data_IF_572558294957
#
_entry.id   IF_572558294957
#
_cell.length_a   1.000
_cell.length_b   1.000
_cell.length_c   1.000
_cell.angle_alpha   90.00
_cell.angle_beta   90.00
_cell.angle_gamma   90.00
#
_symmetry.space_group_name_H-M   'P 1'
#
loop_
_entity.id
_entity.type
_entity.pdbx_description
1 polymer ?
#
# COMPACT_ATOMS: atom_id res chain seq x y z
N UNK A 1 -66.90 -21.44 10.56
CA UNK A 1 -65.76 -21.00 11.06
C UNK A 1 -64.40 -20.89 11.39
N UNK A 2 -64.50 -22.17 12.69
CA UNK A 2 -62.93 -22.74 12.80
C UNK A 2 -62.32 -23.15 11.79
N UNK A 3 -62.25 -23.02 10.37
CA UNK A 3 -60.98 -22.77 9.90
C UNK A 3 -60.43 -21.45 8.88
N UNK A 4 -61.10 -21.18 9.28
CA UNK A 4 -60.77 -19.15 9.06
C UNK A 4 -60.09 -18.32 10.17
N UNK A 5 -60.38 -18.85 11.22
CA UNK A 5 -59.81 -18.19 12.99
C UNK A 5 -58.64 -19.05 12.65
N UNK A 6 -58.35 -20.11 12.32
CA UNK A 6 -57.03 -20.88 12.22
C UNK A 6 -56.20 -20.38 11.58
N UNK A 7 -55.98 -20.05 10.13
CA UNK A 7 -55.35 -19.74 9.24
C UNK A 7 -55.38 -18.17 9.50
N UNK A 8 -56.06 -17.10 10.19
CA UNK A 8 -55.97 -15.93 10.85
C UNK A 8 -55.33 -16.07 12.12
N UNK A 9 -54.85 -16.77 12.78
CA UNK A 9 -54.18 -16.44 14.05
C UNK A 9 -52.37 -17.40 13.29
N UNK A 10 -52.40 -17.85 12.79
CA UNK A 10 -51.36 -18.72 11.94
C UNK A 10 -50.74 -17.35 11.01
N UNK A 11 -51.05 -16.65 10.25
CA UNK A 11 -51.24 -15.45 9.37
C UNK A 11 -50.45 -13.89 10.57
N UNK A 12 -51.19 -14.08 11.82
CA UNK A 12 -51.05 -13.01 12.61
C UNK A 12 -49.56 -13.74 13.28
N UNK A 13 -50.12 -14.88 13.93
CA UNK A 13 -48.23 -15.49 14.45
C UNK A 13 -46.77 -15.02 13.11
N UNK A 14 -46.94 -15.31 12.41
CA UNK A 14 -45.85 -15.38 10.68
C UNK A 14 -45.70 -13.96 11.08
N UNK A 15 -46.43 -13.19 10.85
CA UNK A 15 -46.50 -11.66 10.88
C UNK A 15 -45.75 -10.62 12.27
N UNK A 16 -45.92 -11.45 12.86
CA UNK A 16 -45.34 -10.99 14.09
C UNK A 16 -44.05 -11.43 14.25
N UNK A 17 -43.44 -12.47 13.59
CA UNK A 17 -42.59 -13.13 14.35
C UNK A 17 -41.53 -12.56 13.09
N UNK A 18 -41.75 -11.98 11.61
CA UNK A 18 -40.93 -11.70 10.56
C UNK A 18 -40.44 -10.01 11.34
N UNK A 19 -41.23 -9.62 12.35
CA UNK A 19 -41.31 -8.07 12.08
C UNK A 19 -40.40 -7.94 13.65
N UNK A 20 -40.58 -9.42 14.93
CA UNK A 20 -39.38 -8.90 15.57
C UNK A 20 -38.29 -10.04 15.31
N UNK A 21 -38.22 -10.62 14.54
CA UNK A 21 -36.73 -11.00 14.18
C UNK A 21 -36.00 -10.34 13.04
N UNK A 22 -36.70 -9.45 12.31
CA UNK A 22 -35.97 -7.94 11.64
C UNK A 22 -35.93 -7.07 12.70
N UNK A 23 -36.88 -6.64 13.47
CA UNK A 23 -36.14 -6.16 14.78
C UNK A 23 -34.86 -6.15 15.26
N UNK A 24 -35.04 -7.51 15.73
CA UNK A 24 -33.71 -8.19 16.25
C UNK A 24 -32.47 -8.24 15.34
N UNK A 25 -32.61 -8.26 14.22
CA UNK A 25 -31.56 -8.58 13.33
C UNK A 25 -30.91 -6.95 13.47
N UNK A 26 -31.37 -5.80 13.29
CA UNK A 26 -31.33 -4.59 13.28
C UNK A 26 -30.63 -4.43 14.39
N UNK A 27 -30.98 -4.80 15.44
CA UNK A 27 -30.53 -4.64 16.91
C UNK A 27 -28.69 -4.84 17.34
N UNK A 28 -28.65 -6.00 16.35
CA UNK A 28 -27.43 -6.97 16.30
C UNK A 28 -26.40 -6.53 15.23
N UNK A 29 -27.29 -5.46 14.42
CA UNK A 29 -26.21 -4.87 13.78
C UNK A 29 -25.49 -4.07 14.87
N UNK A 30 -24.18 -4.11 15.23
CA UNK A 30 -23.34 -3.47 16.07
C UNK A 30 -23.22 -2.32 15.35
N UNK A 31 -23.25 -0.97 15.74
CA UNK A 31 -23.34 -0.20 15.51
C UNK A 31 -21.97 0.33 15.32
N UNK A 32 -21.13 0.58 13.55
CA UNK A 32 -19.69 0.53 13.39
C UNK A 32 -19.21 2.12 13.65
N UNK A 33 -18.73 1.77 15.19
CA UNK A 33 -18.70 3.31 15.60
C UNK A 33 -17.94 4.00 15.15
N UNK A 34 -18.34 4.99 13.91
CA UNK A 34 -17.12 5.99 13.12
C UNK A 34 -16.01 6.37 14.10
N UNK A 35 -14.97 6.07 13.70
CA UNK A 35 -13.72 6.54 14.14
C UNK A 35 -13.50 8.18 14.09
N UNK A 36 -13.18 8.30 15.04
CA UNK A 36 -12.28 9.70 14.76
C UNK A 36 -11.04 9.90 13.95
N UNK A 37 -11.40 10.90 13.18
CA UNK A 37 -10.46 10.92 11.81
C UNK A 37 -9.17 11.17 12.91
N UNK A 38 -8.03 11.00 12.35
CA UNK A 38 -7.06 11.16 13.01
C UNK A 38 -6.49 12.60 12.45
N UNK A 39 -5.36 13.12 13.09
CA UNK A 39 -5.33 14.91 12.99
C UNK A 39 -4.78 15.08 11.39
N UNK A 40 -3.87 13.86 10.95
CA UNK A 40 -3.01 13.57 9.76
C UNK A 40 -3.81 13.80 8.54
N UNK A 41 -5.73 13.30 8.78
CA UNK A 41 -6.21 13.20 7.54
C UNK A 41 -7.34 13.93 7.65
N UNK A 42 -7.27 15.38 8.41
CA UNK A 42 -8.20 16.41 8.90
C UNK A 42 -7.81 17.63 7.37
N UNK A 43 -7.04 17.44 7.05
CA UNK A 43 -6.44 18.37 6.15
C UNK A 43 -7.50 18.41 4.99
N UNK A 44 -7.74 20.03 4.64
CA UNK A 44 -8.43 20.50 3.12
C UNK A 44 -7.98 19.92 1.92
N UNK A 45 -6.63 20.12 1.77
CA UNK A 45 -6.25 19.71 0.95
C UNK A 45 -6.20 18.74 -0.28
N UNK A 46 -5.90 18.31 -1.39
CA UNK A 46 -5.63 16.92 -1.52
C UNK A 46 -4.53 16.86 -1.00
N UNK A 47 -4.40 14.98 -1.10
CA UNK A 47 -2.83 14.75 -0.39
C UNK A 47 -2.37 14.33 -1.42
N UNK A 48 -0.85 14.89 -1.65
CA UNK A 48 0.47 14.00 -2.23
C UNK A 48 1.28 13.34 -1.58
N UNK A 49 0.67 12.33 -2.85
CA UNK A 49 2.00 10.98 -2.33
C UNK A 49 2.88 10.48 -3.47
N UNK A 50 4.22 10.67 -3.11
CA UNK A 50 4.93 10.34 -4.36
C UNK A 50 5.00 9.07 -4.37
N UNK A 51 4.88 8.39 -6.00
CA UNK A 51 4.85 6.98 -6.16
C UNK A 51 5.75 6.32 -6.43
N UNK A 52 6.20 5.25 -5.76
CA UNK A 52 7.57 4.77 -5.79
C UNK A 52 8.85 5.53 -5.52
N UNK A 53 8.48 6.58 -4.18
CA UNK A 53 9.06 7.19 -3.43
C UNK A 53 9.73 8.23 -4.26
N UNK A 54 9.01 8.94 -5.94
CA UNK A 54 9.28 10.00 -6.31
C UNK A 54 9.91 9.46 -7.82
N UNK A 55 9.31 7.90 -8.48
CA UNK A 55 10.24 7.31 -9.73
C UNK A 55 10.00 8.71 -10.95
N UNK A 56 8.92 9.73 -10.73
CA UNK A 56 9.49 10.64 -11.82
C UNK A 56 10.27 11.51 -11.43
N UNK A 57 11.38 11.63 -10.23
CA UNK A 57 12.85 12.12 -9.98
C UNK A 57 13.15 12.30 -10.10
N UNK A 58 13.89 10.72 -9.85
CA UNK A 58 14.78 9.80 -9.56
C UNK A 58 14.46 8.57 -9.97
N UNK A 59 15.75 6.90 -9.56
CA UNK A 59 15.27 5.70 -9.64
C UNK A 59 14.21 5.33 -8.65
N UNK A 60 13.44 4.69 -9.31
CA UNK A 60 12.38 4.32 -8.25
C UNK A 60 12.57 4.03 -6.67
N UNK A 61 12.25 3.76 -5.69
CA UNK A 61 12.63 2.75 -4.26
C UNK A 61 14.08 2.98 -3.94
N UNK A 62 14.92 4.26 -4.48
CA UNK A 62 15.95 4.42 -4.21
C UNK A 62 15.96 6.01 -2.87
N UNK A 63 17.28 5.66 -2.00
CA UNK A 63 17.33 7.30 -0.96
C UNK A 63 16.98 8.35 -2.21
N UNK A 64 18.03 8.18 -3.35
CA UNK A 64 18.03 9.52 -4.04
C UNK A 64 16.35 10.19 -4.54
N UNK A 65 15.55 8.83 -4.50
CA UNK A 65 14.12 9.31 -4.66
C UNK A 65 13.38 10.02 -3.96
N UNK A 66 13.64 9.07 -2.36
CA UNK A 66 12.84 9.97 -1.62
C UNK A 66 13.10 11.16 -1.16
N UNK A 67 14.92 11.07 -1.00
CA UNK A 67 15.04 12.48 -0.50
C UNK A 67 14.55 13.76 -1.49
N UNK A 68 14.58 13.71 -3.08
CA UNK A 68 14.44 14.43 -4.14
C UNK A 68 12.65 14.90 -4.06
N UNK A 69 11.88 13.77 -4.01
CA UNK A 69 10.35 14.22 -3.78
C UNK A 69 10.06 14.78 -2.26
N UNK A 70 10.78 14.67 -0.98
CA UNK A 70 10.35 15.58 0.14
C UNK A 70 10.60 16.52 0.01
N UNK A 71 11.49 17.58 -0.80
CA UNK A 71 11.85 18.33 -1.13
C UNK A 71 10.35 19.23 -1.66
N UNK A 72 9.91 18.53 -2.77
CA UNK A 72 8.28 18.80 -2.98
C UNK A 72 7.09 18.84 -1.87
N UNK A 73 7.39 18.69 -0.28
CA UNK A 73 6.73 18.44 0.63
C UNK A 73 5.35 18.26 0.56
N UNK A 74 5.72 16.35 -0.36
CA UNK A 74 4.64 15.57 -0.33
C UNK A 74 4.20 15.37 1.01
N UNK A 75 3.01 15.03 1.23
CA UNK A 75 2.38 14.42 2.39
C UNK A 75 2.42 12.99 2.96
N UNK A 76 3.34 12.38 1.73
CA UNK A 76 3.58 11.00 1.83
C UNK A 76 4.22 10.00 0.68
N UNK A 77 4.66 9.11 0.66
CA UNK A 77 5.04 7.99 -0.07
C UNK A 77 4.45 6.61 -0.71
N UNK A 78 3.80 6.52 -1.43
CA UNK A 78 3.39 5.14 -1.67
C UNK A 78 4.56 4.55 -1.91
N UNK A 79 5.16 2.85 -1.56
CA UNK A 79 5.65 2.29 -1.93
C UNK A 79 5.43 1.06 -1.49
N UNK A 80 5.93 -0.08 -2.49
CA UNK A 80 6.22 -1.52 -2.43
C UNK A 80 7.63 -2.24 -1.58
N UNK A 81 7.39 -3.44 -1.20
CA UNK A 81 8.18 -3.93 -0.64
C UNK A 81 8.29 -5.40 -1.00
N UNK A 82 8.96 -5.79 -0.88
CA UNK A 82 9.97 -7.43 -1.16
C UNK A 82 10.72 -7.79 0.25
N UNK A 83 10.38 -9.57 -0.22
CA UNK A 83 11.17 -10.14 0.74
C UNK A 83 12.31 -10.40 -0.01
N UNK A 84 13.99 -10.60 0.42
CA UNK A 84 14.88 -11.40 0.01
C UNK A 84 14.83 -12.07 0.75
N UNK A 85 16.22 -13.18 -0.28
CA UNK A 85 16.58 -14.47 0.34
C UNK A 85 16.95 -14.54 2.00
N UNK A 86 17.50 -13.85 2.37
CA UNK A 86 18.07 -14.21 3.95
C UNK A 86 16.83 -13.34 4.90
N UNK A 87 15.47 -13.43 4.41
CA UNK A 87 14.02 -12.49 4.75
C UNK A 87 14.42 -11.44 5.74
N UNK A 88 15.13 -10.32 4.86
CA UNK A 88 15.38 -8.68 4.98
C UNK A 88 14.06 -8.27 3.96
N UNK A 89 13.15 -7.20 4.63
CA UNK A 89 12.27 -6.49 3.87
C UNK A 89 12.66 -5.45 3.25
N UNK A 90 12.90 -5.17 2.14
CA UNK A 90 13.30 -4.24 1.00
C UNK A 90 12.74 -3.51 0.38
N UNK A 91 12.28 -1.97 0.38
CA UNK A 91 11.73 -1.52 -0.71
C UNK A 91 11.96 -1.29 -1.97
N UNK A 92 11.35 -2.38 -2.96
CA UNK A 92 11.30 -2.59 -3.94
C UNK A 92 9.77 -3.04 -4.76
N UNK A 93 9.48 -2.98 -6.31
CA UNK A 93 8.42 -3.07 -7.09
C UNK A 93 8.06 -4.41 -7.54
N UNK A 94 8.83 -4.44 -8.28
CA UNK A 94 9.12 -6.07 -9.31
C UNK A 94 9.82 -7.20 -8.10
N UNK A 95 9.59 -7.88 -8.96
CA UNK A 95 9.90 -9.56 -8.58
C UNK A 95 11.30 -9.61 -8.67
N UNK A 96 11.65 -9.21 -9.79
CA UNK A 96 13.45 -9.10 -10.36
C UNK A 96 14.01 -7.93 -10.68
N UNK A 97 15.12 -8.32 -10.36
CA UNK A 97 16.24 -6.69 -10.24
C UNK A 97 15.97 -6.10 -11.88
N UNK A 98 15.79 -6.67 -12.88
CA UNK A 98 17.17 -6.50 -14.17
C UNK A 98 16.23 -5.45 -14.57
N UNK A 99 14.75 -4.91 -14.45
CA UNK A 99 14.47 -3.86 -15.02
C UNK A 99 15.38 -2.23 -14.59
N UNK A 100 15.36 -2.22 -13.62
CA UNK A 100 15.95 -1.15 -12.57
C UNK A 100 17.22 -0.76 -12.03
N UNK A 101 18.25 -2.16 -12.29
CA UNK A 101 19.71 -2.38 -12.31
C UNK A 101 20.02 -3.09 -13.14
N UNK A 102 21.70 -3.28 -13.15
CA UNK A 102 22.73 -3.51 -13.65
C UNK A 102 22.88 -5.10 -13.28
N UNK A 103 21.96 -5.64 -12.04
CA UNK A 103 22.01 -7.16 -12.03
C UNK A 103 21.15 -7.83 -13.05
N UNK A 104 20.54 -9.02 -12.61
CA UNK A 104 19.68 -10.24 -13.18
C UNK A 104 18.87 -10.68 -12.05
N UNK A 105 17.37 -11.74 -12.18
CA UNK A 105 17.28 -12.34 -10.82
C UNK A 105 16.55 -11.96 -10.44
N UNK A 106 16.11 -13.00 -9.16
CA UNK A 106 14.50 -12.58 -8.36
C UNK A 106 15.02 -12.47 -7.01
N UNK A 107 14.51 -11.09 -7.00
CA UNK A 107 14.65 -10.58 -5.51
C UNK A 107 14.76 -11.69 -4.16
N UNK A 108 13.44 -12.53 -4.03
CA UNK A 108 13.73 -13.42 -2.95
C UNK A 108 14.83 -14.64 -2.94
N UNK A 109 15.84 -14.58 -4.15
CA UNK A 109 17.01 -15.46 -4.94
C UNK A 109 18.39 -14.73 -4.13
N UNK A 110 18.51 -13.53 -3.71
CA UNK A 110 19.19 -13.02 -3.77
C UNK A 110 19.36 -12.72 -2.32
N UNK A 111 20.67 -12.55 -1.38
CA UNK A 111 20.38 -12.00 -0.11
C UNK A 111 20.78 -10.05 -0.14
N UNK A 112 20.59 -9.62 0.75
CA UNK A 112 20.24 -7.96 1.03
C UNK A 112 21.75 -7.59 1.01
N UNK A 113 22.95 -8.19 1.01
CA UNK A 113 24.39 -7.97 0.58
C UNK A 113 24.41 -8.49 -1.12
N UNK A 114 24.04 -8.97 -1.51
CA UNK A 114 23.87 -9.32 -3.13
C UNK A 114 22.98 -8.02 -3.68
N UNK A 115 22.15 -8.09 -3.12
CA UNK A 115 21.57 -6.24 -3.72
C UNK A 115 22.12 -4.84 -3.47
N UNK A 116 22.57 -4.97 -2.37
CA UNK A 116 23.51 -3.43 -2.17
C UNK A 116 24.71 -3.19 -3.03
N UNK A 117 25.00 -4.26 -3.90
CA UNK A 117 26.24 -4.42 -4.61
C UNK A 117 25.74 -3.92 -6.24
N UNK A 118 24.49 -3.87 -5.97
CA UNK A 118 23.80 -3.35 -7.83
C UNK A 118 23.63 -2.01 -7.56
N UNK A 119 23.87 -1.80 -8.77
CA UNK A 119 23.04 -0.15 -9.30
C UNK A 119 21.90 0.04 -9.73
N UNK A 120 21.30 0.49 -8.73
CA UNK A 120 19.61 0.66 -9.09
C UNK A 120 19.25 1.93 -9.78
N UNK A 121 20.39 3.01 -10.17
CA UNK A 121 20.19 4.11 -10.93
C UNK A 121 20.46 4.22 -12.39
N UNK A 122 20.92 2.40 -12.74
CA UNK A 122 21.83 2.16 -14.00
C UNK A 122 20.71 2.39 -14.97
N UNK A 123 19.53 2.27 -15.32
CA UNK A 123 18.36 2.07 -16.50
C UNK A 123 17.55 3.63 -15.95
N UNK A 124 18.14 4.19 -15.40
CA UNK A 124 17.27 5.40 -15.18
C UNK A 124 17.83 6.44 -16.20
N UNK A 125 17.00 6.99 -17.11
CA UNK A 125 16.90 8.04 -17.67
C UNK A 125 16.62 8.94 -17.80
N UNK A 126 16.73 10.57 -17.34
CA UNK A 126 16.28 11.83 -17.29
C UNK A 126 15.48 12.14 -19.10
N UNK A 127 14.73 13.35 -19.31
CA UNK A 127 13.82 13.71 -20.16
C UNK A 127 14.82 14.09 -21.44
N UNK A 128 15.92 14.41 -21.19
CA UNK A 128 17.27 14.44 -21.68
C UNK A 128 17.87 13.16 -22.71
N UNK A 129 17.30 11.76 -21.75
CA UNK A 129 17.94 10.58 -22.10
C UNK A 129 19.17 10.08 -21.47
N UNK A 130 19.70 11.39 -20.46
CA UNK A 130 20.85 11.00 -19.73
C UNK A 130 20.91 9.75 -18.60
N UNK A 131 22.19 9.29 -18.13
CA UNK A 131 21.99 8.53 -17.18
C UNK A 131 22.34 9.13 -15.73
N UNK A 132 21.82 10.00 -15.03
CA UNK A 132 21.95 10.89 -14.06
C UNK A 132 22.50 9.74 -13.01
N UNK A 133 21.90 8.99 -12.53
CA UNK A 133 22.09 8.22 -11.41
C UNK A 133 23.06 6.99 -11.50
N UNK A 134 23.77 6.61 -12.79
CA UNK A 134 24.23 5.38 -12.75
C UNK A 134 25.62 5.45 -11.89
N UNK A 135 25.47 4.54 -10.94
CA UNK A 135 26.73 4.85 -10.32
C UNK A 135 26.50 5.54 -8.80
N UNK A 136 25.23 6.56 -8.83
CA UNK A 136 25.06 7.35 -7.88
C UNK A 136 25.14 6.24 -6.04
N UNK A 137 26.42 7.19 -5.59
CA UNK A 137 25.93 6.52 -4.02
C UNK A 137 24.47 6.22 -3.37
N UNK A 138 23.73 7.05 -4.03
CA UNK A 138 22.07 7.15 -2.96
C UNK A 138 21.21 6.26 -3.91
N UNK A 139 22.15 5.81 -5.09
CA UNK A 139 21.24 4.72 -6.14
C UNK A 139 20.80 3.20 -5.65
N UNK A 140 21.13 2.99 -4.83
CA UNK A 140 20.73 2.02 -3.83
C UNK A 140 19.52 1.42 -3.48
N UNK A 141 19.33 -0.30 -3.29
CA UNK A 141 18.25 -0.57 -3.04
C UNK A 141 17.99 -0.07 -1.18
N UNK A 142 17.00 0.21 -0.63
CA UNK A 142 17.01 0.78 1.15
C UNK A 142 15.92 -0.85 1.46
N UNK A 143 15.99 -1.01 2.48
CA UNK A 143 15.34 -1.65 3.47
C UNK A 143 14.13 -0.68 4.22
N UNK A 144 13.28 -1.64 4.22
CA UNK A 144 12.15 -0.98 5.28
C UNK A 144 12.57 -0.13 6.13
N UNK A 145 13.26 -0.84 7.24
CA UNK A 145 13.94 -0.19 8.36
C UNK A 145 14.66 0.81 8.05
N UNK A 146 15.61 0.46 7.46
CA UNK A 146 16.58 2.36 6.77
C UNK A 146 15.66 3.30 6.20
N UNK A 147 14.62 3.07 5.61
CA UNK A 147 13.49 4.20 5.03
C UNK A 147 12.32 4.67 6.16
N UNK A 148 12.28 4.01 7.21
CA UNK A 148 11.42 4.67 8.22
C UNK A 148 12.31 5.27 9.45
N UNK A 149 13.23 5.35 9.63
CA UNK A 149 14.48 5.94 10.45
C UNK A 149 14.87 7.12 9.96
#
# INVERSE_FOLDING_TARGET
MAKCFKRMVTAVGVATGLTLGLWAGTKLMKETKVRDIKPYFKQRSPYVFAHRGGMGLAPEHTRIAFDKASEFNVEGFEIDIRLTKDEEIVVFHDAYVDRTSNGAGKISNLTLEDLKELDFGYHFTDVEGNHPYRGHDKAKIVTLRELIQ
#
